data_IF_405896285100
#
_entry.id   IF_405896285100
#
_cell.length_a   1.000
_cell.length_b   1.000
_cell.length_c   1.000
_cell.angle_alpha   90.00
_cell.angle_beta   90.00
_cell.angle_gamma   90.00
#
_symmetry.space_group_name_H-M   'P 1'
#
loop_
_entity.id
_entity.type
_entity.pdbx_description
1 polymer ?
#
# COMPACT_ATOMS: atom_id res chain seq x y z
N UNK A 1 -8.82 -6.59 -19.60
CA UNK A 1 -8.25 -4.73 -19.48
C UNK A 1 -6.92 -4.30 -18.66
N UNK A 2 -6.01 -4.27 -19.40
CA UNK A 2 -4.99 -3.50 -18.61
C UNK A 2 -5.04 -2.70 -17.78
N UNK A 3 -4.88 -3.22 -16.14
CA UNK A 3 -5.12 -2.24 -15.17
C UNK A 3 -3.84 -0.90 -14.99
N UNK A 4 -3.94 -0.40 -15.16
CA UNK A 4 -3.92 1.14 -15.32
C UNK A 4 -2.52 0.82 -13.65
N UNK A 5 -1.45 1.51 -13.82
CA UNK A 5 -0.55 1.73 -12.80
C UNK A 5 -1.45 2.79 -11.85
N UNK A 6 -1.15 2.71 -10.38
CA UNK A 6 -1.50 3.54 -9.32
C UNK A 6 -0.72 4.51 -8.88
N UNK A 7 -0.28 5.68 -8.86
CA UNK A 7 0.30 6.61 -8.39
C UNK A 7 0.43 5.98 -6.72
N UNK A 8 1.67 6.24 -5.57
CA UNK A 8 1.68 5.84 -4.60
C UNK A 8 0.60 6.64 -3.84
N UNK A 9 0.56 8.19 -4.10
CA UNK A 9 -0.86 8.84 -3.48
C UNK A 9 -1.73 8.29 -4.01
N UNK A 10 -2.36 7.70 -5.02
CA UNK A 10 -3.51 7.17 -5.40
C UNK A 10 -3.66 5.53 -4.36
N UNK A 11 -2.91 4.84 -4.45
CA UNK A 11 -2.92 3.80 -4.33
C UNK A 11 -3.17 3.58 -2.56
N UNK A 12 -2.52 4.53 -1.91
CA UNK A 12 -2.71 4.72 -0.37
C UNK A 12 -4.15 4.67 0.00
N UNK A 13 -4.55 6.23 -0.99
CA UNK A 13 -6.53 6.46 -0.31
C UNK A 13 -6.93 5.69 -1.05
N UNK A 14 -6.59 4.84 -1.88
CA UNK A 14 -7.23 2.92 -1.84
C UNK A 14 -7.22 2.39 -1.28
N UNK A 15 -6.02 2.19 -0.55
CA UNK A 15 -5.97 1.03 0.60
C UNK A 15 -6.60 1.80 1.76
N UNK A 16 -6.81 3.10 2.41
CA UNK A 16 -7.33 3.60 3.89
C UNK A 16 -8.32 2.58 3.92
N UNK A 17 -9.84 2.38 3.11
CA UNK A 17 -10.68 1.67 3.65
C UNK A 17 -10.24 0.28 4.30
N UNK A 18 -9.47 -0.34 3.95
CA UNK A 18 -8.93 -1.62 4.36
C UNK A 18 -8.14 -1.48 5.54
N UNK A 19 -8.47 -0.63 6.54
CA UNK A 19 -7.67 -0.55 7.30
C UNK A 19 -5.88 -0.32 7.71
N UNK A 20 -5.27 -0.38 5.97
CA UNK A 20 -3.83 -0.64 5.89
C UNK A 20 -3.21 1.27 5.92
N UNK A 21 -2.36 1.65 7.21
CA UNK A 21 -1.55 2.82 7.36
C UNK A 21 -0.46 2.28 6.33
N UNK A 22 0.30 3.93 6.68
CA UNK A 22 1.55 4.04 6.24
C UNK A 22 2.13 4.57 7.61
N UNK A 23 3.64 3.62 8.04
CA UNK A 23 4.83 3.91 9.17
C UNK A 23 5.21 4.60 8.49
N UNK A 24 5.54 5.99 8.81
CA UNK A 24 6.73 7.42 8.41
C UNK A 24 7.80 7.04 9.22
N UNK A 25 8.99 6.22 8.99
CA UNK A 25 10.07 6.02 9.15
C UNK A 25 10.69 7.41 9.35
N UNK A 26 11.13 7.93 10.45
CA UNK A 26 12.14 8.96 10.49
C UNK A 26 13.55 8.38 10.10
N UNK A 27 13.89 8.15 8.92
CA UNK A 27 15.22 7.65 8.87
C UNK A 27 15.47 7.79 7.36
N UNK A 28 16.17 8.70 6.65
CA UNK A 28 16.84 8.84 5.28
C UNK A 28 16.08 8.40 3.94
N UNK A 29 16.18 9.71 3.41
CA UNK A 29 15.66 9.57 1.92
C UNK A 29 14.92 8.80 1.38
N UNK A 30 13.23 9.27 1.01
CA UNK A 30 12.15 8.67 0.51
C UNK A 30 12.18 8.17 -0.29
N UNK A 31 13.14 6.86 -0.50
CA UNK A 31 13.23 5.72 -1.49
C UNK A 31 11.95 4.39 -0.87
N UNK A 32 11.40 4.36 0.35
CA UNK A 32 10.57 3.19 0.67
C UNK A 32 9.72 3.86 1.28
N UNK A 33 7.94 3.30 1.70
CA UNK A 33 7.25 3.70 2.34
C UNK A 33 6.64 2.20 3.19
N UNK A 34 6.53 1.80 4.69
CA UNK A 34 6.07 1.03 4.77
C UNK A 34 4.54 0.82 4.93
N UNK A 35 3.60 -0.14 4.41
CA UNK A 35 2.39 -0.10 4.48
C UNK A 35 2.16 -1.27 5.70
N UNK A 36 1.55 -0.89 6.68
CA UNK A 36 0.88 -1.88 7.22
C UNK A 36 -0.52 -1.71 7.86
N UNK A 37 -0.97 -3.26 8.27
CA UNK A 37 -2.18 -3.33 8.70
C UNK A 37 -2.27 -3.49 10.04
N UNK A 38 -2.83 -2.57 10.78
CA UNK A 38 -2.42 -2.94 12.55
C UNK A 38 -3.76 -4.06 13.17
N UNK A 39 -3.25 -4.39 13.77
CA UNK A 39 -3.60 -5.91 14.14
C UNK A 39 -5.07 -5.31 15.50
N UNK A 40 -4.57 -3.79 16.36
CA UNK A 40 -5.56 -2.88 17.01
C UNK A 40 -5.18 -1.41 16.47
N UNK A 41 -5.94 -0.30 16.35
CA UNK A 41 -5.89 1.23 16.12
C UNK A 41 -4.26 1.09 17.20
N UNK A 42 -3.59 2.29 16.15
CA UNK A 42 -2.55 2.73 16.74
C UNK A 42 -1.34 2.12 16.88
N UNK A 43 -1.33 0.19 17.08
CA UNK A 43 -0.84 -0.63 16.81
C UNK A 43 0.56 -0.37 15.61
N UNK A 44 1.59 -0.69 16.54
CA UNK A 44 3.12 -0.63 14.96
C UNK A 44 2.78 -2.63 14.63
N UNK A 45 2.11 -3.33 15.27
CA UNK A 45 1.91 -4.78 14.75
C UNK A 45 1.13 -5.19 14.25
N UNK A 46 1.18 -6.40 13.11
CA UNK A 46 0.53 -6.76 12.23
C UNK A 46 1.26 -6.70 10.87
N UNK A 47 0.54 -6.93 9.38
CA UNK A 47 1.14 -7.69 8.69
C UNK A 47 1.65 -6.40 8.18
N UNK A 48 3.09 -6.16 7.66
CA UNK A 48 3.56 -5.48 7.20
C UNK A 48 4.43 -6.08 5.49
N UNK A 49 4.18 -4.56 4.74
CA UNK A 49 5.29 -4.87 3.36
C UNK A 49 5.88 -3.42 3.00
N UNK A 50 6.93 -3.74 2.98
CA UNK A 50 8.14 -2.40 2.62
C UNK A 50 7.73 -1.98 0.75
N UNK A 51 7.36 -0.73 0.09
CA UNK A 51 6.90 -0.24 -0.92
C UNK A 51 8.06 0.55 -1.32
N UNK A 52 8.88 0.36 -2.28
CA UNK A 52 10.10 1.01 -3.28
C UNK A 52 8.87 2.35 -3.55
N UNK A 53 9.36 3.10 -3.17
CA UNK A 53 8.78 4.75 -4.36
C UNK A 53 10.02 5.60 -4.01
N UNK A 54 9.68 6.68 -4.84
CA UNK A 54 10.56 7.82 -5.07
C UNK A 54 9.92 9.07 -5.01
N UNK A 55 8.72 8.68 -4.05
CA UNK A 55 8.08 10.01 -3.58
C UNK A 55 6.70 9.68 -4.49
N UNK A 56 5.65 10.81 -3.89
CA UNK A 56 3.80 10.56 -4.18
C UNK A 56 3.43 9.62 -5.26
N UNK A 57 4.47 10.26 -6.38
CA UNK A 57 4.20 10.45 -7.90
C UNK A 57 4.94 8.84 -8.61
N UNK A 58 5.42 8.04 -7.59
CA UNK A 58 5.95 7.02 -8.58
C UNK A 58 4.60 5.69 -8.47
N UNK A 59 4.68 5.32 -9.58
CA UNK A 59 3.95 4.46 -10.07
C UNK A 59 4.01 3.04 -9.99
N UNK A 60 3.05 2.49 -9.42
CA UNK A 60 2.79 1.26 -8.26
C UNK A 60 2.28 0.03 -9.41
N UNK A 61 2.83 -0.12 -10.58
CA UNK A 61 2.17 -1.37 -11.69
C UNK A 61 1.21 -2.61 -10.37
N UNK A 62 0.95 -2.99 -11.41
CA UNK A 62 -0.35 -4.14 -11.14
C UNK A 62 0.44 -5.36 -10.34
N UNK A 63 1.44 -6.13 -10.61
CA UNK A 63 2.22 -6.70 -10.14
C UNK A 63 2.76 -6.63 -8.25
N UNK A 64 2.71 -5.34 -8.36
CA UNK A 64 3.35 -5.06 -7.13
C UNK A 64 2.00 -4.92 -5.85
N UNK A 65 0.82 -4.16 -6.72
CA UNK A 65 -0.44 -4.25 -5.82
C UNK A 65 -1.12 -5.34 -6.00
N UNK A 66 -0.98 -6.37 -6.52
CA UNK A 66 -1.47 -8.00 -6.12
C UNK A 66 -0.69 -8.45 -5.20
N UNK A 67 0.79 -8.11 -4.87
CA UNK A 67 1.38 -8.78 -3.36
C UNK A 67 0.73 -7.83 -2.45
N UNK A 68 0.80 -6.60 -2.74
CA UNK A 68 0.45 -5.68 -1.40
C UNK A 68 -1.05 -6.24 -1.17
N UNK A 69 -2.17 -6.51 -2.09
CA UNK A 69 -3.84 -7.29 -1.49
C UNK A 69 -3.55 -8.53 -0.75
N UNK A 70 -2.60 -9.59 -1.49
CA UNK A 70 -2.43 -10.81 -1.27
C UNK A 70 -1.78 -10.69 0.27
N UNK A 71 -0.64 -9.84 0.55
CA UNK A 71 -0.11 -9.68 1.74
C UNK A 71 -1.61 -9.24 2.90
N UNK A 72 -2.27 -8.59 2.78
CA UNK A 72 -3.00 -7.78 3.45
C UNK A 72 -4.95 -8.69 3.53
N UNK A 73 -4.92 -9.76 2.44
CA UNK A 73 -6.19 -10.26 2.21
C UNK A 73 -7.07 -9.69 1.91
N UNK A 74 -6.97 -9.18 0.82
CA UNK A 74 -7.76 -8.13 -0.14
C UNK A 74 -7.94 -9.00 -1.32
N UNK A 75 -9.60 -8.60 -1.38
CA UNK A 75 -9.94 -9.64 -2.80
C UNK A 75 -9.55 -8.55 -4.03
N UNK A 76 -8.78 -8.52 -5.06
CA UNK A 76 -8.70 -8.23 -6.37
C UNK A 76 -9.99 -7.75 -7.14
N UNK A 77 -11.44 -8.48 -6.30
CA UNK A 77 -12.03 -8.16 -7.44
C UNK A 77 -12.66 -6.82 -6.26
N UNK A 78 -12.63 -6.97 -4.97
CA UNK A 78 -13.27 -5.72 -4.51
C UNK A 78 -12.62 -4.30 -4.47
N UNK A 79 -11.07 -4.48 -4.99
CA UNK A 79 -10.43 -3.56 -4.86
C UNK A 79 -10.12 -3.16 -6.42
N UNK A 80 -10.29 -3.77 -7.50
CA UNK A 80 -10.77 -3.15 -8.43
C UNK A 80 -12.53 -3.16 -9.26
N UNK A 81 -13.04 -2.88 -8.34
CA UNK A 81 -14.15 -2.34 -8.29
C UNK A 81 -14.73 -1.34 -8.00
N UNK A 82 -14.18 0.11 -8.87
CA UNK A 82 -14.78 1.51 -8.72
C UNK A 82 -16.48 1.70 -8.80
#
# INVERSE_FOLDING_TARGET
>A
MPKRPYTIRELLKKLKPYGIVTMQGKRGKGSEVILLKPNKPGSKQGPQIPIKNHGPSTEIHYPVIISILRRFGIDPKDFWND
#
